data_IF_012954749373
#
_entry.id   IF_012954749373
#
_cell.length_a   1.000
_cell.length_b   1.000
_cell.length_c   1.000
_cell.angle_alpha   90.00
_cell.angle_beta   90.00
_cell.angle_gamma   90.00
#
_symmetry.space_group_name_H-M   'P 1'
#
loop_
_entity.id
_entity.type
_entity.pdbx_description
1 polymer ?
#
# COMPACT_ATOMS: atom_id res chain seq x y z
N UNK A 1 16.81 3.01 -4.69
CA UNK A 1 15.90 2.16 -4.53
C UNK A 1 16.39 1.01 -3.52
N UNK A 2 16.43 1.56 -1.77
CA UNK A 2 16.26 0.09 -0.82
C UNK A 2 15.32 -0.67 -0.93
N UNK A 3 15.23 -1.79 -0.64
CA UNK A 3 13.87 -2.62 -0.78
C UNK A 3 14.24 -4.09 0.06
N UNK A 4 13.81 -4.12 1.14
CA UNK A 4 13.79 -5.63 1.85
C UNK A 4 13.17 -6.45 1.56
N UNK A 5 13.19 -7.63 1.26
CA UNK A 5 12.87 -8.81 1.06
C UNK A 5 12.64 -9.57 2.57
N UNK A 6 11.39 -10.05 3.08
CA UNK A 6 11.20 -10.95 4.40
C UNK A 6 11.10 -12.30 3.80
N UNK A 7 11.81 -13.24 4.30
CA UNK A 7 11.41 -14.43 3.58
C UNK A 7 11.37 -15.26 5.35
N UNK A 8 10.31 -15.98 5.45
CA UNK A 8 9.74 -16.49 6.58
C UNK A 8 10.22 -17.80 6.75
N UNK A 9 10.12 -18.66 6.90
CA UNK A 9 9.58 -20.31 7.13
C UNK A 9 8.84 -20.37 8.79
N UNK A 10 7.80 -21.07 8.34
CA UNK A 10 6.97 -21.65 9.58
C UNK A 10 7.25 -23.06 9.89
N UNK A 11 7.14 -23.10 10.80
CA UNK A 11 6.98 -24.57 11.43
C UNK A 11 5.67 -25.56 10.87
N UNK A 12 5.56 -26.80 10.40
CA UNK A 12 4.67 -27.82 9.75
C UNK A 12 3.09 -27.30 10.40
N UNK A 13 3.11 -26.82 11.81
CA UNK A 13 1.92 -25.89 12.15
C UNK A 13 1.29 -25.11 11.69
N UNK A 14 2.27 -24.05 10.83
CA UNK A 14 2.29 -22.46 10.03
C UNK A 14 1.92 -21.58 11.06
N UNK A 15 2.14 -21.72 12.26
CA UNK A 15 2.06 -20.87 13.38
C UNK A 15 3.37 -20.35 13.76
N UNK A 16 4.11 -21.13 13.97
CA UNK A 16 5.75 -20.53 14.94
C UNK A 16 6.69 -20.28 13.44
N UNK A 17 7.33 -18.61 13.69
CA UNK A 17 8.23 -18.66 12.72
C UNK A 17 9.69 -19.60 13.02
N UNK A 18 10.01 -20.73 12.22
CA UNK A 18 11.43 -20.84 12.76
C UNK A 18 12.27 -20.44 12.02
N UNK A 19 12.26 -19.65 11.14
CA UNK A 19 13.56 -19.40 10.45
C UNK A 19 13.03 -17.56 9.84
N UNK A 20 13.93 -16.57 9.99
CA UNK A 20 13.40 -15.14 8.83
C UNK A 20 15.04 -15.16 8.52
N UNK A 21 14.78 -14.81 7.37
CA UNK A 21 15.97 -14.57 6.34
C UNK A 21 15.66 -13.05 5.61
N UNK A 22 16.01 -11.91 6.21
CA UNK A 22 16.46 -10.60 5.56
C UNK A 22 17.16 -10.35 4.58
N UNK A 23 16.66 -10.54 3.34
CA UNK A 23 17.80 -9.76 2.19
C UNK A 23 17.70 -8.57 2.16
N UNK A 24 18.49 -7.74 1.93
CA UNK A 24 18.84 -6.30 1.93
C UNK A 24 19.04 -6.08 0.47
N UNK A 25 18.47 -5.81 -0.94
CA UNK A 25 18.94 -5.87 -1.60
C UNK A 25 19.15 -4.10 -2.29
N UNK A 26 20.37 -3.42 -2.64
CA UNK A 26 20.56 -2.18 -3.23
C UNK A 26 20.54 -2.25 -4.36
N UNK A 27 19.04 -2.06 -5.32
CA UNK A 27 19.13 -2.18 -6.65
C UNK A 27 19.18 -0.36 -7.01
N UNK A 28 19.49 -0.20 -8.03
CA UNK A 28 19.58 1.09 -8.71
C UNK A 28 18.43 1.14 -9.66
N UNK A 29 17.30 1.56 -8.87
CA UNK A 29 16.17 1.68 -9.99
C UNK A 29 15.68 2.89 -10.42
N UNK A 30 15.37 3.04 -11.87
CA UNK A 30 15.54 3.98 -12.78
C UNK A 30 13.83 4.70 -12.39
N UNK A 31 13.18 3.99 -11.84
CA UNK A 31 11.69 4.04 -11.50
C UNK A 31 11.31 3.51 -10.09
N UNK A 32 11.84 4.31 -8.90
CA UNK A 32 11.87 2.86 -7.72
C UNK A 32 10.20 3.01 -7.13
N UNK A 33 9.24 4.21 -7.47
CA UNK A 33 8.02 4.12 -7.19
C UNK A 33 7.37 4.01 -8.57
N UNK A 34 5.94 3.19 -8.33
CA UNK A 34 5.30 3.43 -9.67
C UNK A 34 3.87 3.81 -9.34
N UNK A 35 3.10 4.84 -9.46
CA UNK A 35 2.04 5.37 -9.23
C UNK A 35 1.12 4.97 -10.42
N UNK A 36 -0.10 5.08 -10.64
CA UNK A 36 -0.74 5.26 -11.90
C UNK A 36 -1.91 5.81 -11.76
N UNK A 37 -2.19 6.69 -12.88
CA UNK A 37 -3.69 7.34 -13.08
C UNK A 37 -4.56 7.26 -12.08
N UNK A 38 -4.64 8.62 -11.55
CA UNK A 38 -5.98 8.98 -10.15
C UNK A 38 -7.43 8.33 -10.86
N UNK A 39 -7.47 8.84 -12.24
CA UNK A 39 -8.59 8.17 -12.76
C UNK A 39 -8.89 6.38 -12.72
N UNK A 40 -7.75 6.02 -13.44
CA UNK A 40 -7.64 4.55 -13.68
C UNK A 40 -7.79 3.84 -12.15
N UNK A 41 -7.11 4.51 -11.05
CA UNK A 41 -7.03 4.18 -9.83
C UNK A 41 -8.61 3.85 -8.98
N UNK A 42 -9.27 5.03 -9.30
CA UNK A 42 -10.75 5.30 -9.13
C UNK A 42 -11.72 4.50 -9.67
N UNK A 43 -11.78 3.89 -11.00
CA UNK A 43 -12.11 2.88 -11.38
C UNK A 43 -11.85 1.70 -11.18
N UNK A 44 -10.62 1.28 -11.42
CA UNK A 44 -10.13 -0.32 -11.03
C UNK A 44 -9.54 -0.68 -10.09
N UNK A 45 -8.99 0.28 -8.63
CA UNK A 45 -8.57 0.00 -7.49
C UNK A 45 -7.50 0.06 -7.78
N UNK A 46 -6.80 0.18 -6.33
CA UNK A 46 -5.29 -0.10 -5.82
C UNK A 46 -4.54 -1.25 -6.35
N UNK A 47 -5.60 -2.70 -6.12
CA UNK A 47 -4.84 -3.91 -6.30
C UNK A 47 -5.59 -4.58 -7.59
N UNK A 48 -4.77 -4.63 -8.51
CA UNK A 48 -5.17 -5.70 -9.77
C UNK A 48 -4.52 -6.97 -9.87
N UNK A 49 -5.79 -7.50 -9.93
CA UNK A 49 -4.75 -8.81 -10.29
C UNK A 49 -4.90 -9.43 -11.90
N UNK A 50 -3.99 -10.53 -12.39
CA UNK A 50 -4.26 -10.67 -14.04
C UNK A 50 -3.36 -11.65 -14.02
N UNK A 51 -3.26 -12.36 -14.84
CA UNK A 51 -3.03 -13.86 -15.24
C UNK A 51 -1.03 -13.97 -14.67
N UNK A 52 -0.32 -12.33 -14.93
CA UNK A 52 1.04 -12.61 -14.65
C UNK A 52 0.90 -12.40 -12.92
N UNK A 53 0.08 -12.24 -12.32
CA UNK A 53 0.11 -11.85 -10.52
C UNK A 53 -0.95 -11.15 -10.61
N UNK A 54 -0.81 -10.78 -9.15
CA UNK A 54 -1.35 -9.13 -8.15
C UNK A 54 -0.61 -8.66 -8.15
N UNK A 55 -0.99 -6.96 -8.77
CA UNK A 55 -0.10 -5.72 -8.56
C UNK A 55 -0.41 -5.12 -7.81
N UNK A 56 -0.24 -4.17 -6.84
CA UNK A 56 -0.53 -3.22 -5.63
C UNK A 56 0.31 -1.69 -6.17
N UNK A 57 -0.44 -0.73 -6.29
CA UNK A 57 -0.60 0.27 -6.30
C UNK A 57 -0.62 0.62 -5.17
N UNK A 58 0.43 2.34 -4.79
CA UNK A 58 0.21 3.23 -3.72
C UNK A 58 -0.13 4.66 -4.31
N UNK A 59 -0.90 5.41 -3.72
CA UNK A 59 -1.39 6.76 -4.20
C UNK A 59 0.27 7.94 -4.43
N UNK A 60 0.48 8.50 -5.46
CA UNK A 60 1.61 9.20 -5.16
C UNK A 60 0.56 10.79 -4.34
N UNK A 61 1.42 11.84 -4.55
CA UNK A 61 0.54 13.54 -4.38
C UNK A 61 -0.50 13.72 -5.46
N UNK A 62 -0.22 13.13 -6.60
CA UNK A 62 -0.65 13.61 -7.67
C UNK A 62 -1.89 13.36 -7.38
N UNK A 63 -1.98 11.50 -7.27
CA UNK A 63 -3.28 10.88 -6.77
C UNK A 63 -3.88 11.77 -5.60
N UNK A 64 -3.33 11.81 -4.62
CA UNK A 64 -3.69 12.17 -3.14
C UNK A 64 -4.77 13.62 -3.57
N UNK A 65 -4.25 14.74 -4.19
CA UNK A 65 -4.53 15.84 -4.30
C UNK A 65 -5.92 15.32 -6.00
N UNK A 66 -6.35 14.74 -6.37
CA UNK A 66 -6.68 14.62 -7.38
C UNK A 66 -8.20 15.02 -6.92
N UNK A 67 -9.36 15.69 -7.92
CA UNK A 67 -10.65 15.14 -8.14
C UNK A 67 -11.14 14.13 -7.54
N UNK A 68 -10.43 12.72 -8.28
CA UNK A 68 -11.32 11.74 -8.55
C UNK A 68 -10.77 10.74 -7.18
N UNK A 69 -9.22 11.19 -6.30
CA UNK A 69 -9.55 10.41 -5.00
C UNK A 69 -10.24 11.72 -3.93
N UNK A 70 -10.62 12.47 -4.29
CA UNK A 70 -11.28 13.37 -3.16
C UNK A 70 -12.64 12.81 -3.65
N UNK A 71 -13.86 12.85 -4.60
CA UNK A 71 -14.67 12.38 -4.92
C UNK A 71 -14.67 10.74 -4.13
N UNK A 72 -14.00 10.33 -4.52
CA UNK A 72 -13.56 8.53 -4.03
C UNK A 72 -13.60 8.38 -2.62
N UNK A 73 -13.18 9.38 -1.37
CA UNK A 73 -13.04 9.58 -0.58
C UNK A 73 -13.94 10.15 0.75
N UNK A 74 -14.19 10.06 1.95
CA UNK A 74 -14.62 11.15 2.89
C UNK A 74 -12.95 10.94 3.41
N UNK A 75 -13.33 12.58 4.33
CA UNK A 75 -12.01 12.94 4.56
C UNK A 75 -12.31 13.35 6.61
N UNK A 76 -11.71 13.12 7.74
CA UNK A 76 -11.42 13.47 8.77
C UNK A 76 -10.46 14.11 9.24
N UNK A 77 -10.44 15.20 9.74
CA UNK A 77 -9.08 15.83 10.48
C UNK A 77 -9.09 15.13 11.92
N UNK A 78 -7.51 14.64 12.04
CA UNK A 78 -6.96 13.93 13.49
C UNK A 78 -5.93 14.72 13.95
N UNK A 79 -6.13 15.34 14.70
CA UNK A 79 -4.98 15.72 15.83
C UNK A 79 -3.93 14.87 16.02
N UNK A 80 -2.68 15.03 15.90
CA UNK A 80 -1.78 14.64 17.26
C UNK A 80 -1.36 15.45 17.96
N UNK A 81 -2.15 15.01 19.01
CA UNK A 81 -1.28 15.85 20.50
C UNK A 81 0.46 15.99 20.56
N UNK A 82 0.12 14.80 20.25
CA UNK A 82 2.18 14.40 20.58
C UNK A 82 3.07 15.44 19.15
N UNK A 83 2.69 15.68 18.50
CA UNK A 83 3.75 15.90 17.39
C UNK A 83 2.95 17.31 16.30
N UNK A 84 4.02 17.84 16.36
CA UNK A 84 3.21 19.11 15.46
C UNK A 84 2.73 18.63 13.71
N UNK A 85 1.81 17.92 14.27
CA UNK A 85 1.04 17.11 12.70
C UNK A 85 -0.52 17.03 12.84
N UNK A 86 -0.78 17.25 11.82
CA UNK A 86 -1.96 17.21 11.67
C UNK A 86 -2.66 16.27 10.45
N UNK A 87 -3.20 15.26 11.13
CA UNK A 87 -3.68 14.26 10.03
C UNK A 87 -5.16 14.10 9.17
N UNK A 88 -5.23 13.96 8.37
CA UNK A 88 -5.90 13.92 7.07
C UNK A 88 -6.65 12.53 6.87
N UNK A 89 -7.20 12.37 7.70
CA UNK A 89 -7.85 10.27 7.98
C UNK A 89 -8.92 10.37 6.55
N UNK A 90 -8.53 9.32 5.92
CA UNK A 90 -9.24 9.05 4.44
C UNK A 90 -10.14 7.49 4.88
N UNK A 91 -11.27 7.38 3.87
CA UNK A 91 -11.93 6.24 3.86
C UNK A 91 -12.29 6.08 2.75
N UNK A 92 -12.73 4.90 1.72
CA UNK A 92 -13.84 4.81 0.58
C UNK A 92 -15.36 5.62 0.86
N UNK A 93 -15.31 6.18 0.03
CA UNK A 93 -17.14 6.11 0.21
C UNK A 93 -18.17 5.29 0.45
N UNK A 94 -17.89 4.30 -0.94
CA UNK A 94 -18.48 3.42 -0.87
C UNK A 94 -17.79 1.89 -0.73
N UNK A 95 -17.53 0.75 0.30
CA UNK A 95 -16.55 -0.30 0.26
C UNK A 95 -17.40 -1.47 -0.86
N UNK A 96 -16.95 -1.51 -2.03
CA UNK A 96 -17.20 -2.40 -2.97
C UNK A 96 -16.29 -3.63 -2.75
N UNK A 97 -16.72 -4.62 -2.54
CA UNK A 97 -16.03 -5.83 -2.55
C UNK A 97 -15.22 -6.36 -3.71
N UNK A 98 -15.53 -5.49 -4.66
CA UNK A 98 -14.78 -6.04 -6.07
C UNK A 98 -13.85 -4.72 -6.32
N UNK A 99 -13.65 -3.89 -5.47
CA UNK A 99 -12.82 -2.95 -6.17
C UNK A 99 -11.77 -3.12 -4.71
N UNK A 100 -10.65 -3.03 -4.85
CA UNK A 100 -10.07 -3.26 -3.93
C UNK A 100 -9.37 -1.70 -3.31
N UNK A 101 -9.57 -1.00 -2.70
CA UNK A 101 -9.44 0.43 -2.12
C UNK A 101 -8.29 0.90 -1.04
N UNK A 102 -7.96 1.90 -1.13
CA UNK A 102 -7.29 2.23 0.16
C UNK A 102 -8.02 3.27 1.17
N UNK A 103 -7.29 2.75 2.45
CA UNK A 103 -7.82 3.82 3.43
C UNK A 103 -6.77 4.43 4.28
N UNK A 104 -6.56 5.24 4.99
CA UNK A 104 -5.52 5.93 5.88
C UNK A 104 -5.46 7.12 6.54
N UNK A 105 -4.25 7.70 6.71
CA UNK A 105 -4.07 9.42 7.09
C UNK A 105 -2.76 9.79 6.45
N UNK A 106 -2.86 11.33 5.51
CA UNK A 106 -2.14 11.72 5.43
C UNK A 106 -1.88 12.86 6.29
N UNK A 107 -0.46 12.48 6.74
CA UNK A 107 0.14 13.57 8.23
C UNK A 107 1.03 14.68 7.23
N UNK A 108 0.35 15.75 7.47
CA UNK A 108 0.81 17.23 7.23
C UNK A 108 1.71 17.93 8.60
N UNK A 109 2.50 18.41 7.42
CA UNK A 109 3.25 19.32 9.13
C UNK A 109 2.12 21.22 9.40
N UNK A 110 1.96 20.89 10.78
CA UNK A 110 1.14 21.63 11.39
C UNK A 110 1.31 23.36 10.82
N UNK A 111 2.41 23.50 10.70
CA UNK A 111 2.96 24.77 10.50
C UNK A 111 2.71 25.28 8.87
N UNK A 112 2.85 24.57 8.37
CA UNK A 112 2.94 24.87 6.78
C UNK A 112 1.65 24.47 5.87
N UNK A 113 1.51 23.00 6.47
CA UNK A 113 0.49 22.22 5.60
C UNK A 113 1.18 21.10 4.96
N UNK A 114 2.10 21.29 4.34
CA UNK A 114 2.88 20.61 3.98
C UNK A 114 2.90 18.50 3.86
N UNK A 115 2.53 18.39 2.64
CA UNK A 115 2.49 16.67 3.33
C UNK A 115 3.31 16.36 3.22
N UNK A 116 3.87 15.72 4.46
CA UNK A 116 5.18 14.69 5.07
C UNK A 116 5.21 13.00 4.56
N UNK A 117 3.86 12.47 4.66
CA UNK A 117 3.78 11.07 4.16
C UNK A 117 2.61 10.77 4.75
N UNK A 118 1.96 9.65 4.05
CA UNK A 118 0.58 8.71 3.90
C UNK A 118 1.63 7.46 4.09
N UNK A 119 0.13 6.89 5.71
CA UNK A 119 -0.07 5.72 6.27
C UNK A 119 -0.85 5.20 5.74
N UNK A 120 -1.08 4.02 4.94
CA UNK A 120 -2.03 3.26 4.64
C UNK A 120 -2.59 1.96 4.22
N UNK A 121 -3.55 1.66 4.44
CA UNK A 121 -3.60 -0.19 4.41
C UNK A 121 -5.04 0.06 2.94
N UNK A 122 -5.03 -1.83 2.55
CA UNK A 122 -5.75 -1.78 1.69
C UNK A 122 -6.98 -2.35 2.12
N UNK A 123 -7.93 -1.78 1.39
CA UNK A 123 -9.68 -2.03 1.89
C UNK A 123 -10.24 -3.64 0.53
N UNK A 124 -11.09 -4.39 1.11
CA UNK A 124 -11.82 -5.00 0.37
C UNK A 124 -11.23 -6.36 -0.09
N UNK A 125 -9.99 -6.36 0.77
CA UNK A 125 -9.10 -7.83 1.09
C UNK A 125 -9.74 -8.94 1.08
N UNK A 126 -9.63 -9.97 0.34
CA UNK A 126 -9.45 -11.77 0.99
C UNK A 126 -9.17 -11.63 2.49
N UNK A 127 -10.02 -12.25 3.16
CA UNK A 127 -9.67 -12.64 4.51
C UNK A 127 -8.13 -13.11 4.67
N UNK A 128 -8.03 -14.28 4.08
CA UNK A 128 -6.67 -14.82 4.15
C UNK A 128 -5.66 -13.41 3.64
N UNK A 129 -5.48 -12.74 3.03
CA UNK A 129 -4.78 -11.37 2.42
C UNK A 129 -5.26 -10.56 3.94
N UNK A 130 -6.10 -10.21 4.26
CA UNK A 130 -6.17 -9.36 5.20
C UNK A 130 -5.47 -9.47 6.06
N UNK A 131 -5.70 -11.06 6.64
CA UNK A 131 -4.78 -11.02 8.19
C UNK A 131 -2.79 -10.35 7.90
N UNK A 132 -2.75 -10.38 6.87
CA UNK A 132 -1.08 -9.04 6.25
C UNK A 132 -1.15 -8.48 6.82
N UNK A 133 -2.83 -8.14 7.24
CA UNK A 133 -2.46 -6.39 7.04
C UNK A 133 -1.78 -5.23 5.50
N UNK A 134 -2.29 -5.76 4.94
CA UNK A 134 -1.50 -5.35 3.89
C UNK A 134 -1.71 -3.72 3.43
N UNK A 135 -0.75 -2.99 3.26
CA UNK A 135 -0.32 -1.56 2.98
C UNK A 135 0.54 -1.10 3.32
N UNK A 136 0.96 0.15 3.73
CA UNK A 136 1.99 1.45 3.71
C UNK A 136 2.67 2.22 3.87
N UNK A 137 3.45 3.35 3.81
CA UNK A 137 4.21 4.03 3.80
C UNK A 137 4.64 4.48 3.04
N UNK A 138 4.59 6.23 2.06
CA UNK A 138 4.69 6.72 1.56
C UNK A 138 5.15 8.05 2.03
N UNK A 139 6.40 8.71 1.81
CA UNK A 139 7.04 9.96 2.26
C UNK A 139 7.39 10.02 1.09
N UNK A 140 6.84 11.79 1.40
CA UNK A 140 6.75 13.47 0.41
C UNK A 140 8.22 14.15 0.50
N UNK A 141 8.37 14.50 -0.52
CA UNK A 141 9.68 16.03 -0.19
C UNK A 141 9.63 16.87 -1.02
N UNK A 142 8.66 18.06 -0.94
CA UNK A 142 8.85 19.20 -1.94
C UNK A 142 9.84 19.43 -2.14
N UNK A 143 10.21 19.98 -3.72
CA UNK A 143 11.20 20.32 -3.96
C UNK A 143 11.01 21.68 -4.43
N UNK A 144 11.63 22.80 -4.72
CA UNK A 144 11.52 24.25 -4.80
C UNK A 144 11.00 24.49 -5.90
N UNK A 145 10.67 23.71 -6.97
CA UNK A 145 9.90 24.00 -8.25
C UNK A 145 7.92 23.83 -7.92
N UNK A 146 8.19 23.15 -6.51
CA UNK A 146 6.51 23.14 -6.14
C UNK A 146 6.56 21.62 -6.51
N UNK A 147 7.07 20.27 -6.82
CA UNK A 147 6.71 19.54 -7.26
C UNK A 147 7.28 18.78 -5.90
N UNK A 148 6.49 17.40 -5.43
CA UNK A 148 5.93 16.19 -4.42
C UNK A 148 7.06 14.98 -5.21
N UNK A 149 7.99 14.37 -5.23
CA UNK A 149 8.05 13.26 -5.57
C UNK A 149 7.89 12.38 -4.19
N UNK A 150 7.71 11.03 -4.14
CA UNK A 150 7.66 10.13 -3.28
C UNK A 150 9.62 9.84 -2.88
N UNK A 151 9.86 10.62 -1.56
CA UNK A 151 11.38 9.99 -1.14
C UNK A 151 11.30 9.04 -1.11
N UNK A 152 10.32 8.49 -0.48
CA UNK A 152 10.67 6.78 0.53
C UNK A 152 9.74 6.45 0.43
N UNK A 153 9.23 4.83 0.40
CA UNK A 153 8.12 4.19 0.78
C UNK A 153 8.67 2.62 1.10
N UNK A 154 7.90 1.73 1.68
CA UNK A 154 7.17 0.80 1.80
C UNK A 154 6.04 0.63 1.55
N UNK A 155 6.08 -1.05 0.93
CA UNK A 155 4.57 -1.57 0.72
C UNK A 155 4.11 -2.88 1.67
N UNK A 156 3.57 -3.06 2.20
CA UNK A 156 3.09 -4.46 3.05
C UNK A 156 2.83 -4.77 2.18
N UNK A 157 2.62 -6.57 1.50
CA UNK A 157 2.32 -7.61 0.80
C UNK A 157 1.75 -8.35 1.52
N UNK A 158 0.36 -9.60 0.93
CA UNK A 158 0.14 -10.35 1.18
C UNK A 158 1.65 -11.22 0.74
N UNK A 159 1.97 -12.29 1.56
CA UNK A 159 2.94 -13.51 0.85
C UNK A 159 1.91 -14.11 -0.18
N UNK A 160 2.39 -14.24 -1.60
CA UNK A 160 1.86 -15.35 -2.72
C UNK A 160 1.59 -16.48 -2.04
N UNK A 161 0.05 -16.91 -2.11
CA UNK A 161 -0.03 -17.91 -2.20
C UNK A 161 0.54 -18.77 -2.94
N UNK A 162 1.39 -19.66 -2.09
CA UNK A 162 2.19 -20.92 -2.85
C UNK A 162 0.77 -21.63 -3.39
N UNK A 163 0.78 -21.82 -4.71
CA UNK A 163 -0.26 -22.80 -5.45
C UNK A 163 -0.15 -24.22 -4.34
N UNK A 164 -1.15 -24.46 -3.84
CA UNK A 164 -1.29 -25.47 -2.89
C UNK A 164 -1.00 -26.98 -3.56
N UNK A 165 0.03 -27.48 -3.15
CA UNK A 165 0.67 -29.12 -3.86
C UNK A 165 -0.81 -29.52 -3.70
N UNK A 166 -2.17 -29.75 -3.14
CA UNK A 166 -3.27 -30.54 -3.30
C UNK A 166 -3.83 -29.75 -4.32
N UNK A 167 -3.52 -29.07 -5.19
CA UNK A 167 -3.93 -28.93 -6.52
C UNK A 167 -3.88 -29.14 -7.43
N UNK A 168 -2.63 -29.72 -7.51
CA UNK A 168 -1.84 -30.70 -8.29
C UNK A 168 -2.72 -32.31 -8.27
N UNK A 169 -2.72 -32.85 -7.13
CA UNK A 169 -2.91 -34.22 -7.30
C UNK A 169 -4.70 -34.54 -7.16
N UNK A 170 -5.77 -33.36 -7.70
CA UNK A 170 -6.67 -33.25 -8.00
C UNK A 170 -7.02 -34.22 -9.90
N UNK A 171 -5.85 -33.49 -10.07
CA UNK A 171 -5.68 -33.63 -11.76
C UNK A 171 -5.20 -34.98 -11.88
N UNK A 172 -4.98 -35.76 -11.07
CA UNK A 172 -4.36 -37.42 -11.62
C UNK A 172 -5.90 -38.93 -11.26
N UNK A 173 -6.79 -38.35 -11.42
CA UNK A 173 -8.20 -38.97 -11.15
C UNK A 173 -8.61 -39.04 -12.52
#
# INVERSE_FOLDING_TARGET
AEWLRYERRLDSSGIAVTDQEVERARAPSVRPFRSRDAVLLARDGYVLEDERGVTYFAPDAEVLLSDAFAAGHCFHLVADEVTDRIGLRFRPVAEDARRRDVEGTMWLDRATAELRFLDFAYTGMPLAAAAAEPGGRVEFTRLPDGTWPVSRWAIRMPPRATASLAALQSRRR
#
